data_IF_352552105439
#
_entry.id   IF_352552105439
#
_cell.length_a   1.000
_cell.length_b   1.000
_cell.length_c   1.000
_cell.angle_alpha   90.00
_cell.angle_beta   90.00
_cell.angle_gamma   90.00
#
_symmetry.space_group_name_H-M   'P 1'
#
loop_
_entity.id
_entity.type
_entity.pdbx_description
1 polymer ?
#
# COMPACT_ATOMS: atom_id res chain seq x y z
N UNK A 1 -5.02 14.28 -1.55
CA UNK A 1 -6.08 13.15 -1.80
C UNK A 1 -6.67 13.56 -2.78
N UNK A 2 -7.39 13.31 -4.09
CA UNK A 2 -8.23 14.31 -4.87
C UNK A 2 -9.43 14.57 -4.32
N UNK A 3 -9.73 15.99 -4.61
CA UNK A 3 -10.96 16.81 -4.53
C UNK A 3 -12.43 16.23 -5.43
N UNK A 4 -11.90 15.75 -6.85
CA UNK A 4 -12.37 15.58 -7.66
C UNK A 4 -12.76 13.81 -7.83
N UNK A 5 -13.90 13.41 -7.94
CA UNK A 5 -14.26 11.81 -8.17
C UNK A 5 -16.04 11.63 -7.57
N UNK A 6 -16.36 10.40 -7.55
CA UNK A 6 -17.48 10.05 -7.09
C UNK A 6 -17.30 9.03 -5.84
N UNK A 7 -17.42 9.73 -4.30
CA UNK A 7 -17.18 9.24 -3.27
C UNK A 7 -18.06 8.43 -2.85
N UNK A 8 -19.57 8.32 -2.85
CA UNK A 8 -20.70 7.91 -2.60
C UNK A 8 -20.94 7.00 -3.78
N UNK A 9 -21.36 7.08 -5.04
CA UNK A 9 -21.63 5.98 -6.07
C UNK A 9 -20.86 4.98 -6.12
N UNK A 10 -20.02 5.42 -6.29
CA UNK A 10 -18.64 4.42 -6.63
C UNK A 10 -17.72 3.92 -5.53
N UNK A 11 -17.40 4.57 -5.00
CA UNK A 11 -16.53 4.56 -3.72
C UNK A 11 -17.32 3.83 -2.48
N UNK A 12 -18.29 3.74 -2.42
CA UNK A 12 -19.35 4.14 -1.59
C UNK A 12 -18.92 4.25 0.24
N UNK A 13 -18.27 5.40 -0.02
CA UNK A 13 -18.27 6.29 1.23
C UNK A 13 -19.54 7.44 1.85
N UNK A 14 -19.32 8.25 2.36
CA UNK A 14 -20.28 9.20 2.93
C UNK A 14 -19.92 10.02 2.31
N UNK A 15 -20.37 11.54 1.51
CA UNK A 15 -19.42 12.60 0.92
C UNK A 15 -18.90 13.01 1.98
N UNK A 16 -17.54 13.52 1.83
CA UNK A 16 -16.75 13.93 2.55
C UNK A 16 -16.95 15.55 2.84
N UNK A 17 -15.79 16.53 3.35
CA UNK A 17 -15.93 17.57 2.98
C UNK A 17 -14.70 17.62 2.31
N UNK A 18 -15.17 18.32 1.12
CA UNK A 18 -14.25 18.29 0.43
C UNK A 18 -12.89 19.78 -0.22
N UNK A 19 -13.56 20.34 0.59
CA UNK A 19 -12.69 21.46 1.11
C UNK A 19 -11.70 21.12 2.33
N UNK A 20 -11.91 20.21 3.08
CA UNK A 20 -11.41 19.61 4.66
C UNK A 20 -9.75 18.43 3.90
N UNK A 21 -10.78 18.19 2.82
CA UNK A 21 -9.51 16.59 2.44
C UNK A 21 -7.34 16.59 2.11
N UNK A 22 -8.00 18.43 1.63
CA UNK A 22 -6.43 18.55 1.25
C UNK A 22 -5.71 18.98 2.60
N UNK A 23 -6.20 19.85 3.30
CA UNK A 23 -5.83 20.41 4.79
C UNK A 23 -5.22 19.55 5.51
N UNK A 24 -6.10 18.92 5.62
CA UNK A 24 -5.89 17.29 7.09
C UNK A 24 -4.83 16.37 6.38
N UNK A 25 -5.37 16.27 5.39
CA UNK A 25 -4.32 15.45 4.53
C UNK A 25 -2.69 16.24 4.82
N UNK A 26 -2.40 17.53 4.66
CA UNK A 26 -1.37 18.12 5.05
C UNK A 26 -0.89 18.03 5.90
N UNK A 27 -1.67 18.37 7.54
CA UNK A 27 -1.41 18.89 8.56
C UNK A 27 -0.82 16.55 8.67
N UNK A 28 -1.61 16.15 8.21
CA UNK A 28 -0.86 14.39 8.57
C UNK A 28 0.00 14.21 7.69
N UNK A 29 0.71 14.72 7.05
CA UNK A 29 2.15 14.72 6.52
C UNK A 29 2.74 15.93 7.08
N UNK A 30 2.71 16.94 7.48
CA UNK A 30 3.50 17.50 8.42
C UNK A 30 3.80 16.69 10.24
N UNK A 31 2.82 16.29 10.77
CA UNK A 31 2.85 14.89 11.86
C UNK A 31 3.73 14.50 11.61
N UNK A 32 3.65 13.22 10.66
CA UNK A 32 4.44 12.42 10.39
C UNK A 32 6.11 12.78 9.98
N UNK A 33 6.18 13.68 9.61
CA UNK A 33 7.83 14.25 9.15
C UNK A 33 7.95 14.93 10.68
N UNK A 34 7.49 15.67 11.26
CA UNK A 34 7.58 15.92 12.77
C UNK A 34 8.38 15.32 13.88
N UNK A 35 7.38 13.94 13.53
CA UNK A 35 7.71 12.62 14.29
C UNK A 35 9.20 11.67 13.89
N UNK A 36 9.99 12.06 12.62
CA UNK A 36 10.84 12.02 12.19
C UNK A 36 10.86 10.97 10.95
N UNK A 37 9.80 10.68 10.53
CA UNK A 37 9.49 10.39 8.75
C UNK A 37 10.26 10.78 8.36
N UNK A 38 10.64 10.19 7.34
CA UNK A 38 10.49 10.73 5.89
C UNK A 38 9.46 10.02 5.05
N UNK A 39 8.64 11.67 4.42
CA UNK A 39 7.41 10.92 4.00
C UNK A 39 7.70 11.70 2.24
N UNK A 40 6.90 10.69 1.62
CA UNK A 40 7.08 10.73 0.32
C UNK A 40 5.47 10.96 -0.17
N UNK A 41 5.55 11.87 -1.21
CA UNK A 41 4.03 11.85 -1.24
C UNK A 41 3.53 11.72 -2.61
N UNK A 42 2.41 11.38 -3.21
CA UNK A 42 2.19 10.67 -4.44
C UNK A 42 1.13 12.34 -4.66
N UNK A 43 0.70 12.35 -6.27
CA UNK A 43 0.27 13.41 -6.83
C UNK A 43 -1.47 12.85 -6.66
N UNK A 44 -2.23 13.41 -6.51
CA UNK A 44 -3.67 13.73 -6.60
C UNK A 44 -3.80 12.72 -8.06
N UNK A 45 -4.94 11.78 -8.18
CA UNK A 45 -5.27 10.90 -9.68
C UNK A 45 -7.05 11.24 -9.28
N UNK A 46 -7.61 12.16 -10.11
CA UNK A 46 -8.71 12.37 -10.23
C UNK A 46 -9.90 11.07 -10.46
N UNK A 47 -10.40 10.88 -9.93
CA UNK A 47 -11.16 9.86 -9.65
C UNK A 47 -11.13 8.91 -9.07
N UNK A 48 -9.93 8.65 -8.85
CA UNK A 48 -9.41 7.71 -7.96
C UNK A 48 -9.34 8.30 -6.82
N UNK A 49 -10.37 8.50 -5.56
CA UNK A 49 -11.03 8.87 -4.89
C UNK A 49 -10.61 8.00 -3.28
N UNK A 50 -10.18 6.80 -3.52
CA UNK A 50 -9.50 5.74 -2.45
C UNK A 50 -7.63 5.79 -2.63
N UNK A 51 -7.27 6.55 -3.36
CA UNK A 51 -5.84 6.31 -3.70
C UNK A 51 -5.36 6.88 -2.74
N UNK A 52 -6.20 7.97 -1.53
CA UNK A 52 -5.17 8.33 -0.66
C UNK A 52 -4.54 7.14 0.41
N UNK A 53 -5.39 5.86 0.41
CA UNK A 53 -5.44 5.03 1.48
C UNK A 53 -4.16 4.04 0.53
N UNK A 54 -3.32 4.53 0.42
CA UNK A 54 -1.87 3.84 0.11
C UNK A 54 -1.49 2.46 0.88
N UNK A 55 -1.80 2.04 1.81
CA UNK A 55 -1.11 1.11 2.30
C UNK A 55 -2.22 0.23 1.76
N UNK A 56 -3.38 -0.15 0.99
CA UNK A 56 -4.34 -1.18 0.41
C UNK A 56 -3.74 -1.52 -0.91
N UNK A 57 -3.33 -0.82 -2.06
CA UNK A 57 -2.89 -1.76 -3.30
C UNK A 57 -1.53 -1.99 -3.44
N UNK A 58 -0.79 -2.42 -2.23
CA UNK A 58 0.42 -3.33 -1.89
C UNK A 58 0.94 -3.93 -0.76
N UNK A 59 1.51 -4.53 -0.42
CA UNK A 59 2.82 -5.14 0.63
C UNK A 59 3.91 -4.65 -0.12
N UNK A 60 4.41 -3.53 1.44
CA UNK A 60 5.42 -3.00 1.36
C UNK A 60 6.49 -3.92 2.10
N UNK A 61 7.92 -4.37 1.77
CA UNK A 61 8.79 -4.74 2.84
C UNK A 61 10.28 -4.52 2.80
N UNK A 62 10.79 -4.33 3.63
CA UNK A 62 12.26 -4.18 3.68
C UNK A 62 12.85 -4.10 2.19
N UNK A 63 12.82 -4.95 1.39
CA UNK A 63 13.20 -5.27 0.11
C UNK A 63 12.60 -4.54 -1.15
N UNK A 64 11.49 -4.09 -0.99
CA UNK A 64 10.45 -3.78 -2.25
C UNK A 64 9.18 -3.94 -1.69
N UNK A 65 8.25 -3.68 -2.77
CA UNK A 65 7.03 -3.20 -3.12
C UNK A 65 6.04 -4.78 -4.08
N UNK A 66 5.12 -5.50 -3.21
CA UNK A 66 4.14 -6.30 -4.05
C UNK A 66 3.24 -5.56 -4.35
N UNK A 67 2.93 -5.59 -5.68
CA UNK A 67 1.39 -4.63 -6.16
C UNK A 67 0.11 -5.38 -6.08
N UNK A 68 -0.66 -5.13 -5.47
CA UNK A 68 -2.42 -5.96 -5.31
C UNK A 68 -2.68 -5.83 -6.57
N UNK A 69 -4.39 -6.90 -6.52
CA UNK A 69 -4.64 -6.41 -7.38
C UNK A 69 -6.45 -6.33 -6.81
N UNK A 70 -6.73 -4.98 -6.83
CA UNK A 70 -8.27 -4.25 -6.49
C UNK A 70 -9.32 -5.27 -6.71
N UNK A 71 -10.11 -5.82 -5.94
CA UNK A 71 -11.51 -6.26 -6.24
C UNK A 71 -12.79 -5.08 -6.32
N UNK A 72 -12.48 -3.73 -5.93
CA UNK A 72 -13.38 -2.80 -5.99
C UNK A 72 -13.03 -2.26 -7.83
N UNK A 73 -13.98 -2.27 -8.39
CA UNK A 73 -13.60 -2.00 -10.03
C UNK A 73 -13.23 -0.35 -9.63
N UNK A 74 -13.81 0.94 -8.86
CA UNK A 74 -12.96 1.92 -8.88
C UNK A 74 -11.36 2.40 -8.76
N UNK A 75 -10.76 1.04 -7.67
CA UNK A 75 -9.68 1.21 -7.18
C UNK A 75 -8.75 0.30 -7.91
N UNK A 76 -9.50 0.37 -9.08
CA UNK A 76 -8.22 -1.14 -10.08
C UNK A 76 -7.06 -0.32 -10.55
N UNK A 77 -7.55 1.19 -10.87
CA UNK A 77 -6.13 2.10 -11.59
C UNK A 77 -5.34 2.25 -10.26
N UNK A 78 -5.49 2.24 -9.15
CA UNK A 78 -4.63 2.48 -7.85
C UNK A 78 -3.18 1.17 -7.94
N UNK A 79 -3.02 0.21 -8.28
CA UNK A 79 -1.90 -0.73 -8.36
C UNK A 79 -0.85 0.06 -9.20
N UNK A 80 -1.55 0.54 -10.31
CA UNK A 80 -0.80 1.21 -11.61
C UNK A 80 -0.30 2.32 -11.46
N UNK A 81 -0.78 3.09 -10.75
CA UNK A 81 -0.08 4.18 -10.34
C UNK A 81 1.00 4.30 -9.23
N UNK A 82 0.45 3.44 -7.71
CA UNK A 82 1.54 3.17 -7.14
C UNK A 82 3.19 3.03 -7.52
N UNK A 83 2.54 2.03 -8.79
CA UNK A 83 3.97 1.74 -9.25
C UNK A 83 5.10 2.12 -9.56
N UNK A 84 3.98 3.64 -10.62
CA UNK A 84 4.81 5.03 -11.69
C UNK A 84 5.71 5.44 -10.02
N UNK A 85 5.01 5.73 -8.87
CA UNK A 85 5.41 6.91 -7.43
C UNK A 85 6.65 5.84 -6.99
N UNK A 86 6.09 5.10 -6.99
CA UNK A 86 7.39 3.71 -6.06
C UNK A 86 8.81 3.62 -7.19
N UNK A 87 8.59 3.54 -7.95
CA UNK A 87 9.49 3.71 -9.25
C UNK A 87 10.18 4.91 -9.54
N UNK A 88 9.49 5.95 -9.29
CA UNK A 88 10.36 7.09 -9.54
C UNK A 88 10.89 7.72 -7.83
N UNK A 89 10.55 6.76 -6.50
CA UNK A 89 11.44 7.09 -5.51
C UNK A 89 12.42 6.40 -5.05
N UNK A 90 12.87 4.95 -5.85
CA UNK A 90 13.97 3.92 -6.49
C UNK A 90 13.28 3.02 -5.48
N UNK A 91 12.02 2.49 -5.04
CA UNK A 91 11.69 1.93 -4.86
C UNK A 91 11.58 0.20 -5.45
N UNK A 92 11.92 -0.64 -5.45
CA UNK A 92 11.82 -1.76 -6.05
C UNK A 92 10.61 -2.82 -6.46
N UNK A 93 9.69 -3.08 -7.55
CA UNK A 93 8.92 -4.15 -7.40
C UNK A 93 9.22 -5.06 -7.44
N UNK A 94 9.04 -6.04 -6.70
CA UNK A 94 9.57 -7.27 -6.23
C UNK A 94 8.32 -8.25 -7.33
N UNK A 95 7.04 -7.84 -7.61
CA UNK A 95 5.94 -8.61 -8.02
C UNK A 95 4.53 -7.69 -8.10
N UNK A 96 3.84 -8.61 -8.29
CA UNK A 96 2.69 -7.88 -8.80
C UNK A 96 1.41 -9.41 -8.98
N UNK A 97 0.41 -8.53 -8.06
CA UNK A 97 -0.85 -9.71 -8.38
C UNK A 97 -1.30 -9.84 -9.89
N UNK A 98 -1.50 -11.47 -10.33
CA UNK A 98 -2.33 -11.29 -11.59
C UNK A 98 -3.41 -12.23 -11.60
N UNK A 99 -4.54 -12.52 -12.94
CA UNK A 99 -5.24 -13.66 -13.02
C UNK A 99 -6.33 -13.23 -12.23
N UNK A 100 -6.68 -14.41 -11.31
CA UNK A 100 -8.04 -14.16 -10.97
C UNK A 100 -7.72 -13.67 -9.22
N UNK A 101 -6.38 -13.68 -8.98
CA UNK A 101 -6.30 -13.04 -7.48
C UNK A 101 -6.14 -11.33 -7.16
N UNK A 102 -6.71 -11.52 -6.14
CA UNK A 102 -7.18 -10.24 -5.28
C UNK A 102 -7.09 -9.96 -4.13
N UNK A 103 -6.65 -9.31 -3.51
CA UNK A 103 -5.93 -8.35 -2.28
C UNK A 103 -6.19 -7.25 -1.99
N UNK A 104 -6.25 -7.23 -0.53
CA UNK A 104 -6.49 -5.74 -0.30
C UNK A 104 -5.74 -5.16 0.94
N UNK A 105 -4.94 -4.35 1.34
CA UNK A 105 -4.11 -3.84 2.44
C UNK A 105 -4.14 -3.79 3.82
N UNK A 106 -6.13 -3.74 3.77
CA UNK A 106 -6.47 -3.52 5.06
C UNK A 106 -6.79 -5.11 5.74
N UNK A 107 -6.37 -6.61 4.55
CA UNK A 107 -6.58 -7.32 5.32
C UNK A 107 -5.26 -8.06 5.83
N UNK A 108 -4.17 -7.11 6.02
CA UNK A 108 -2.69 -7.43 6.08
C UNK A 108 -2.46 -6.67 7.32
N UNK A 109 -1.50 -7.62 7.88
CA UNK A 109 -0.58 -6.95 9.13
C UNK A 109 0.63 -7.46 9.27
N UNK A 110 1.71 -7.01 9.54
CA UNK A 110 2.76 -7.47 10.08
C UNK A 110 3.08 -7.75 11.54
N UNK A 111 2.73 -8.91 11.74
CA UNK A 111 2.98 -9.33 12.93
C UNK A 111 4.44 -9.21 13.55
N UNK A 112 5.27 -9.41 13.13
CA UNK A 112 6.59 -9.21 13.28
C UNK A 112 7.59 -8.95 11.69
N UNK A 113 8.85 -8.79 12.14
CA UNK A 113 9.77 -8.83 10.38
C UNK A 113 9.85 -9.74 9.74
N UNK A 114 9.34 -11.16 9.68
CA UNK A 114 8.74 -12.56 8.88
C UNK A 114 8.24 -12.79 9.07
N UNK A 115 6.58 -12.51 9.92
CA UNK A 115 5.18 -13.14 9.99
C UNK A 115 4.23 -12.13 9.79
N UNK A 116 3.53 -12.12 7.87
CA UNK A 116 2.81 -11.30 7.56
C UNK A 116 1.48 -12.26 8.00
N UNK A 117 0.34 -11.70 8.27
CA UNK A 117 -1.14 -12.18 8.45
C UNK A 117 -1.52 -11.54 7.55
N UNK A 118 -2.41 -12.36 7.00
CA UNK A 118 -3.62 -12.25 5.68
C UNK A 118 -4.74 -12.89 5.76
N UNK A 119 -5.88 -11.63 6.15
CA UNK A 119 -7.38 -12.49 6.17
C UNK A 119 -7.55 -12.66 5.06
N UNK A 120 -8.46 -13.92 4.76
CA UNK A 120 -8.89 -14.40 3.74
C UNK A 120 -10.58 -14.19 3.30
N UNK A 121 -11.25 -13.41 2.53
CA UNK A 121 -12.32 -12.89 2.12
C UNK A 121 -12.67 -12.38 1.41
N UNK A 122 -13.68 -11.60 0.91
CA UNK A 122 -14.37 -11.08 -0.22
C UNK A 122 -13.34 -10.41 -0.73
N UNK A 123 -12.23 -9.69 -0.39
CA UNK A 123 -11.16 -8.54 -0.79
C UNK A 123 -9.88 -9.55 -0.79
N UNK A 124 -9.75 -10.38 -0.03
CA UNK A 124 -8.43 -11.44 -0.09
C UNK A 124 -8.66 -12.83 -0.49
N UNK A 125 -8.53 -13.16 -1.79
CA UNK A 125 -8.95 -14.27 -2.17
C UNK A 125 -7.65 -15.50 -1.53
N UNK A 126 -8.21 -17.05 -2.08
CA UNK A 126 -6.91 -17.84 -1.80
C UNK A 126 -6.00 -17.87 -2.67
N UNK A 127 -6.43 -17.23 -3.75
CA UNK A 127 -5.20 -16.96 -5.13
C UNK A 127 -3.91 -16.06 -4.53
N UNK A 128 -4.81 -14.73 -4.27
CA UNK A 128 -4.03 -13.85 -3.60
C UNK A 128 -2.87 -13.87 -2.65
N UNK A 129 -3.24 -15.01 -1.89
CA UNK A 129 -3.08 -14.99 -0.98
C UNK A 129 -1.82 -16.46 -1.23
N UNK A 130 -1.87 -16.75 -2.29
CA UNK A 130 -1.06 -18.29 -2.67
C UNK A 130 0.23 -17.50 -3.06
N UNK A 131 -0.34 -16.29 -3.76
CA UNK A 131 0.87 -15.82 -4.89
C UNK A 131 1.68 -14.66 -3.82
N UNK A 132 1.05 -13.96 -2.78
CA UNK A 132 1.76 -12.91 -2.25
C UNK A 132 2.81 -14.01 -1.64
N UNK A 133 2.36 -15.54 -0.72
CA UNK A 133 2.92 -16.30 -0.13
C UNK A 133 4.40 -16.58 -1.06
N UNK A 134 4.43 -17.21 -2.39
CA UNK A 134 5.01 -17.44 -3.26
C UNK A 134 6.24 -16.34 -3.58
N UNK A 135 5.61 -14.90 -3.68
CA UNK A 135 6.84 -13.85 -3.87
C UNK A 135 7.56 -13.49 -1.93
N UNK A 136 6.75 -13.89 -1.34
CA UNK A 136 7.74 -13.47 0.06
C UNK A 136 8.48 -14.56 0.44
N UNK A 137 8.37 -15.92 0.06
CA UNK A 137 9.05 -16.73 -0.29
C UNK A 137 10.30 -16.87 -0.66
N UNK A 138 10.14 -16.16 -1.68
CA UNK A 138 11.40 -16.05 -2.56
C UNK A 138 12.74 -14.75 -1.83
N UNK A 139 12.07 -13.81 -0.65
CA UNK A 139 12.87 -13.03 -0.13
C UNK A 139 13.33 -13.42 1.16
N UNK A 140 12.51 -14.48 1.48
CA UNK A 140 13.34 -15.78 2.64
C UNK A 140 14.52 -16.29 2.62
N UNK A 141 15.14 -16.79 1.45
CA UNK A 141 16.01 -17.27 1.05
C UNK A 141 17.22 -16.81 1.06
N UNK A 142 17.46 -15.59 1.41
CA UNK A 142 18.97 -15.21 2.04
C UNK A 142 19.39 -15.45 3.65
N UNK A 143 19.88 -17.44 4.09
CA UNK A 143 20.20 -17.99 4.74
C UNK A 143 21.49 -17.02 5.27
N UNK A 144 21.92 -16.06 6.07
CA UNK A 144 23.17 -15.89 6.56
C UNK A 144 23.16 -16.49 8.31
N UNK A 145 23.31 -16.70 8.86
CA UNK A 145 23.63 -17.16 10.41
C UNK A 145 24.90 -16.53 10.82
N UNK A 146 23.74 -14.85 11.37
CA UNK A 146 24.97 -13.96 12.66
C UNK A 146 24.30 -13.05 12.43
N UNK A 147 23.90 -12.77 13.64
CA UNK A 147 23.50 -11.00 14.41
C UNK A 147 22.88 -10.13 13.91
N UNK A 148 21.57 -10.27 14.91
CA UNK A 148 20.85 -9.43 14.95
C UNK A 148 21.45 -7.82 14.72
N UNK A 149 21.02 -6.75 13.76
CA UNK A 149 21.64 -6.06 13.95
C UNK A 149 20.23 -5.50 14.31
N UNK A 150 19.80 -4.51 15.43
CA UNK A 150 18.53 -3.08 15.09
C UNK A 150 19.24 -2.39 13.77
N UNK A 151 17.99 -2.59 13.15
CA UNK A 151 17.77 -1.28 11.99
C UNK A 151 17.34 -0.01 12.27
N UNK A 152 18.34 1.07 12.60
CA UNK A 152 17.71 2.45 12.66
C UNK A 152 17.37 2.57 11.47
N UNK A 153 15.65 2.14 10.95
CA UNK A 153 14.99 2.40 9.97
C UNK A 153 14.49 4.42 9.94
N UNK A 154 14.59 4.91 8.87
CA UNK A 154 13.83 5.81 8.40
C UNK A 154 12.28 4.90 8.43
N UNK A 155 11.85 5.56 9.14
CA UNK A 155 9.96 4.53 8.91
C UNK A 155 9.38 5.87 8.01
N UNK A 156 9.57 4.84 6.17
CA UNK A 156 9.44 5.80 5.51
C UNK A 156 7.79 5.88 5.56
N UNK A 157 6.87 6.40 5.34
CA UNK A 157 5.59 6.44 4.81
C UNK A 157 5.40 7.22 3.20
N UNK A 158 4.61 5.99 2.77
CA UNK A 158 4.13 6.47 1.17
C UNK A 158 2.59 6.84 1.88
N UNK A 159 2.23 8.11 1.26
CA UNK A 159 0.61 8.96 2.03
C UNK A 159 0.16 9.49 0.54
#
# INVERSE_FOLDING_TARGET
>A
PTTVGNFVADAQWREPDRDALVPEHCEFVDLLSTLGCTVHTAPAVDGLVDAVYMHDPMVMTPHGAILLQMGKPIRRGEPAQIRKDLERIGVPILGELTGSAIADGGDKVWLDAKTLLIGHGYRTNAEGISQIKKMLCHLILKYTPSTCRTFKGQVQFYI
#
